data_IF_002494382864
#
_entry.id   IF_002494382864
#
_cell.length_a   1.000
_cell.length_b   1.000
_cell.length_c   1.000
_cell.angle_alpha   90.00
_cell.angle_beta   90.00
_cell.angle_gamma   90.00
#
_symmetry.space_group_name_H-M   'P 1'
#
loop_
_entity.id
_entity.type
_entity.pdbx_description
1 polymer ?
#
# COMPACT_ATOMS: atom_id res chain seq x y z
N UNK A 1 -33.39 -2.63 -16.27
CA UNK A 1 -32.39 -1.89 -15.55
C UNK A 1 -32.99 -0.76 -15.20
N UNK A 2 -32.94 -0.51 -13.50
CA UNK A 2 -33.09 1.02 -13.12
C UNK A 2 -32.19 1.21 -12.71
N UNK A 3 -31.17 1.43 -12.99
CA UNK A 3 -30.13 2.33 -12.86
C UNK A 3 -29.82 3.60 -13.49
N UNK A 4 -29.45 4.57 -12.68
CA UNK A 4 -29.95 5.93 -13.70
C UNK A 4 -28.13 6.12 -13.67
N UNK A 5 -27.26 6.25 -15.13
CA UNK A 5 -26.03 7.02 -15.56
C UNK A 5 -25.68 8.20 -15.49
N UNK A 6 -25.48 8.75 -14.61
CA UNK A 6 -24.78 10.01 -14.76
C UNK A 6 -23.11 10.38 -14.76
N UNK A 7 -22.80 10.89 -16.33
CA UNK A 7 -21.72 11.31 -16.66
C UNK A 7 -21.26 12.18 -15.56
N UNK A 8 -19.86 11.80 -15.14
CA UNK A 8 -19.30 12.62 -14.77
C UNK A 8 -17.54 12.94 -14.82
N UNK A 9 -17.43 14.27 -14.43
CA UNK A 9 -16.00 14.71 -15.15
C UNK A 9 -15.48 15.17 -13.51
N UNK A 10 -14.10 14.54 -13.19
CA UNK A 10 -13.42 14.69 -11.72
C UNK A 10 -14.39 14.64 -10.58
N UNK A 11 -15.23 13.79 -10.61
CA UNK A 11 -16.46 13.15 -9.57
C UNK A 11 -17.06 14.26 -9.55
N UNK A 12 -17.26 15.09 -10.34
CA UNK A 12 -18.26 16.64 -10.21
C UNK A 12 -19.75 16.25 -10.65
N UNK A 13 -20.49 15.55 -9.64
CA UNK A 13 -21.92 14.78 -9.85
C UNK A 13 -22.77 16.24 -9.18
N UNK A 14 -24.18 16.22 -10.10
CA UNK A 14 -25.16 16.88 -9.43
C UNK A 14 -25.73 16.18 -8.17
N UNK A 15 -25.74 17.11 -6.61
CA UNK A 15 -25.82 16.32 -5.54
C UNK A 15 -27.48 16.06 -5.50
N UNK A 16 -28.26 16.64 -6.03
CA UNK A 16 -29.57 16.00 -5.98
C UNK A 16 -29.95 14.68 -6.67
N UNK A 17 -28.62 14.48 -7.76
CA UNK A 17 -28.76 13.10 -8.21
C UNK A 17 -28.04 11.66 -7.74
N UNK A 18 -27.42 12.30 -6.31
CA UNK A 18 -26.75 10.85 -6.09
C UNK A 18 -26.94 10.94 -4.40
N UNK A 19 -27.64 11.82 -3.71
CA UNK A 19 -27.98 12.30 -2.80
C UNK A 19 -29.44 12.40 -2.57
N UNK A 20 -30.16 11.81 -0.79
CA UNK A 20 -31.78 11.54 -0.88
C UNK A 20 -32.40 11.59 -2.31
N UNK A 21 -32.25 10.29 -2.93
CA UNK A 21 -32.62 10.24 -4.47
C UNK A 21 -33.82 9.54 -4.26
N UNK A 22 -34.47 8.92 -3.02
CA UNK A 22 -35.35 8.26 -2.43
C UNK A 22 -35.94 6.85 -3.50
N UNK A 23 -34.38 6.55 -3.70
CA UNK A 23 -34.53 5.16 -5.16
C UNK A 23 -34.39 3.50 -4.30
N UNK A 24 -33.72 3.74 -3.33
CA UNK A 24 -33.52 2.53 -2.68
C UNK A 24 -34.48 2.28 -1.73
N UNK A 25 -34.92 1.35 -1.99
CA UNK A 25 -35.86 0.05 -1.34
C UNK A 25 -35.59 -0.76 -1.00
N UNK A 26 -35.76 -1.01 0.66
CA UNK A 26 -34.63 -2.44 1.05
C UNK A 26 -35.52 -3.58 0.98
N UNK A 27 -36.92 -3.74 0.54
CA UNK A 27 -37.52 -4.93 0.04
C UNK A 27 -37.82 -5.65 -1.03
N UNK A 28 -36.84 -4.53 -2.57
CA UNK A 28 -36.35 -4.78 -3.64
C UNK A 28 -35.06 -5.72 -3.62
N UNK A 29 -34.64 -4.62 -2.46
CA UNK A 29 -33.30 -4.90 -2.73
C UNK A 29 -32.57 -6.46 -1.99
N UNK A 30 -33.38 -6.39 -0.91
CA UNK A 30 -33.27 -8.19 -0.10
C UNK A 30 -33.98 -9.28 -0.86
N UNK A 31 -35.14 -8.76 -1.71
CA UNK A 31 -35.42 -10.02 -2.78
C UNK A 31 -34.65 -10.17 -3.90
N UNK A 32 -33.26 -9.28 -3.92
CA UNK A 32 -32.66 -9.34 -5.07
C UNK A 32 -31.92 -10.74 -5.24
N UNK A 33 -31.65 -11.85 -6.56
CA UNK A 33 -30.49 -12.96 -6.37
C UNK A 33 -29.47 -12.72 -5.81
N UNK A 34 -28.64 -11.88 -6.51
CA UNK A 34 -27.80 -11.57 -5.84
C UNK A 34 -27.21 -11.44 -4.10
N UNK A 35 -28.45 -10.67 -3.73
CA UNK A 35 -28.23 -11.03 -2.25
C UNK A 35 -28.47 -11.53 -1.30
N UNK A 36 -29.58 -12.48 -1.95
CA UNK A 36 -29.60 -13.65 -1.31
C UNK A 36 -28.55 -14.87 -1.29
N UNK A 37 -28.58 -14.88 -2.35
CA UNK A 37 -26.63 -15.61 -2.65
C UNK A 37 -25.56 -15.35 -1.29
N UNK A 38 -25.26 -14.06 -1.29
CA UNK A 38 -24.59 -13.61 -0.10
C UNK A 38 -25.26 -13.99 1.10
N UNK A 39 -26.59 -13.37 1.82
CA UNK A 39 -26.50 -13.58 3.05
C UNK A 39 -26.99 -15.10 3.26
N UNK A 40 -27.26 -15.76 2.47
CA UNK A 40 -27.61 -17.12 2.93
C UNK A 40 -26.39 -18.22 2.55
N UNK A 41 -25.44 -17.65 2.20
CA UNK A 41 -24.09 -18.74 1.97
C UNK A 41 -24.38 -19.67 0.87
N UNK A 42 -25.02 -19.34 -0.21
CA UNK A 42 -25.47 -20.13 -1.47
C UNK A 42 -24.41 -19.85 -2.48
N UNK A 43 -23.86 -18.55 -2.22
CA UNK A 43 -22.66 -17.99 -3.12
C UNK A 43 -21.52 -18.84 -3.07
N UNK A 44 -20.99 -19.93 -4.10
CA UNK A 44 -19.75 -20.57 -3.98
C UNK A 44 -19.18 -19.07 -4.55
N UNK A 45 -18.37 -18.56 -3.68
CA UNK A 45 -17.41 -17.17 -4.32
C UNK A 45 -15.95 -18.15 -4.73
N UNK A 46 -16.74 -18.11 -6.43
CA UNK A 46 -15.10 -18.26 -6.57
C UNK A 46 -13.96 -17.58 -6.19
N UNK A 47 -13.20 -17.47 -5.75
CA UNK A 47 -12.21 -16.04 -5.28
C UNK A 47 -12.10 -15.86 -6.97
N UNK A 48 -11.73 -14.28 -6.73
CA UNK A 48 -11.81 -13.41 -7.89
C UNK A 48 -10.47 -13.66 -8.78
N UNK A 49 -9.19 -14.32 -8.31
CA UNK A 49 -8.46 -14.90 -8.89
C UNK A 49 -8.54 -16.02 -9.82
N UNK A 50 -9.53 -17.05 -9.35
CA UNK A 50 -10.14 -18.36 -10.12
C UNK A 50 -11.15 -17.47 -11.79
N UNK A 51 -11.84 -16.54 -11.10
CA UNK A 51 -13.15 -15.66 -11.94
C UNK A 51 -12.32 -14.82 -13.10
N UNK A 52 -11.34 -14.20 -12.86
CA UNK A 52 -10.63 -12.91 -13.43
C UNK A 52 -9.13 -13.25 -13.95
N UNK A 53 -8.38 -13.84 -13.52
CA UNK A 53 -6.84 -14.15 -13.24
C UNK A 53 -6.32 -13.00 -12.84
N UNK A 54 -6.74 -12.71 -11.71
CA UNK A 54 -6.61 -11.64 -11.01
C UNK A 54 -5.19 -12.37 -10.18
N UNK A 55 -3.61 -11.79 -9.67
CA UNK A 55 -2.90 -12.44 -8.99
C UNK A 55 -2.69 -11.37 -8.24
N UNK A 56 -1.93 -11.75 -7.01
CA UNK A 56 -1.13 -10.53 -6.02
C UNK A 56 -0.53 -11.55 -5.62
N UNK A 57 1.22 -10.50 -5.21
CA UNK A 57 2.32 -10.93 -4.39
C UNK A 57 2.46 -9.65 -3.24
N UNK A 58 3.22 -9.46 -2.39
CA UNK A 58 3.96 -9.43 -1.64
C UNK A 58 5.66 -8.80 -1.41
N UNK A 59 5.63 -7.95 -1.81
CA UNK A 59 7.26 -7.83 -1.75
C UNK A 59 7.64 -7.53 -0.04
N UNK A 60 8.99 -8.05 0.25
CA UNK A 60 9.18 -7.86 1.62
C UNK A 60 10.92 -7.93 1.53
N UNK A 61 11.18 -6.64 2.33
CA UNK A 61 12.92 -6.63 2.50
C UNK A 61 13.18 -5.61 3.96
N UNK A 62 13.65 -5.85 4.57
CA UNK A 62 14.48 -5.44 5.61
C UNK A 62 15.14 -3.78 5.36
N UNK A 63 15.95 -3.94 4.30
CA UNK A 63 16.97 -3.36 3.91
C UNK A 63 16.48 -1.93 3.63
N UNK A 64 16.69 -0.57 3.54
CA UNK A 64 16.17 0.47 3.09
C UNK A 64 16.74 0.95 1.40
N UNK A 65 15.68 1.50 0.89
CA UNK A 65 16.32 1.70 -0.69
C UNK A 65 16.75 2.84 -1.23
N UNK A 66 17.57 2.70 -1.71
CA UNK A 66 18.41 4.15 -2.57
C UNK A 66 17.30 5.06 -3.52
N UNK A 67 16.80 5.94 -2.50
CA UNK A 67 15.87 6.93 -3.03
C UNK A 67 16.24 7.10 -4.66
N UNK A 68 17.25 6.78 -5.39
CA UNK A 68 17.58 7.26 -6.92
C UNK A 68 17.28 6.04 -7.48
N UNK A 69 17.21 5.20 -7.28
CA UNK A 69 16.76 3.87 -7.78
C UNK A 69 15.29 3.66 -7.53
N UNK A 70 14.81 3.92 -6.42
CA UNK A 70 13.54 3.67 -6.14
C UNK A 70 12.70 4.90 -7.03
N UNK A 71 13.11 6.03 -6.76
CA UNK A 71 12.29 6.60 -8.42
C UNK A 71 12.40 6.33 -9.08
N UNK A 72 13.36 6.04 -9.82
CA UNK A 72 13.39 5.25 -10.94
C UNK A 72 13.07 4.27 -11.72
N UNK A 73 12.24 3.26 -10.63
CA UNK A 73 11.54 2.23 -10.11
C UNK A 73 10.17 2.86 -10.32
N UNK A 74 10.00 3.90 -9.44
CA UNK A 74 8.57 4.42 -9.73
C UNK A 74 8.29 5.07 -10.73
N UNK A 75 9.31 5.63 -11.13
CA UNK A 75 8.62 6.27 -12.89
C UNK A 75 8.78 5.39 -13.91
N UNK A 76 9.16 3.96 -13.83
CA UNK A 76 9.05 3.04 -15.15
C UNK A 76 7.44 2.29 -14.96
N UNK A 77 8.05 1.94 -15.96
CA UNK A 77 6.77 0.92 -16.56
C UNK A 77 6.48 -0.26 -15.80
N UNK A 78 4.98 -0.51 -15.11
CA UNK A 78 5.17 -2.19 -14.25
C UNK A 78 4.28 -3.13 -15.03
N UNK A 79 4.77 -3.53 -16.16
CA UNK A 79 3.13 -4.44 -17.25
C UNK A 79 2.86 -5.22 -16.35
N UNK A 80 1.37 -5.46 -16.74
CA UNK A 80 -0.11 -6.08 -16.04
C UNK A 80 -0.03 -6.00 -14.47
N UNK A 81 1.00 -4.52 -13.84
CA UNK A 81 0.03 -4.20 -12.73
C UNK A 81 -1.06 -3.34 -12.89
N UNK A 82 -2.00 -3.68 -12.19
CA UNK A 82 -3.09 -3.04 -12.20
C UNK A 82 -3.44 -1.85 -10.54
N UNK A 83 -2.54 -2.48 -9.91
CA UNK A 83 -2.55 -1.94 -8.56
C UNK A 83 -1.26 -2.09 -7.41
N UNK A 84 -0.57 -1.32 -7.15
CA UNK A 84 0.27 -1.86 -6.06
C UNK A 84 0.29 -0.86 -4.68
N UNK A 85 0.14 -1.41 -3.81
CA UNK A 85 0.29 -0.52 -2.41
C UNK A 85 1.23 -0.59 -1.24
N UNK A 86 1.66 -0.07 -0.94
CA UNK A 86 2.45 -0.08 0.82
C UNK A 86 2.94 0.33 1.13
N UNK A 87 3.95 0.23 1.59
CA UNK A 87 4.84 1.30 3.04
C UNK A 87 6.55 0.82 2.32
N UNK A 88 7.18 1.79 2.46
CA UNK A 88 8.60 1.85 2.37
C UNK A 88 9.37 2.74 2.93
N UNK A 89 10.94 2.49 2.73
CA UNK A 89 11.42 3.52 3.71
C UNK A 89 13.29 3.10 3.24
N UNK A 90 13.85 4.83 3.24
CA UNK A 90 14.48 5.29 2.31
C UNK A 90 15.93 5.43 3.22
N UNK A 91 17.10 5.24 2.57
CA UNK A 91 18.39 5.26 3.29
C UNK A 91 18.83 6.41 3.61
N UNK A 92 18.31 7.79 2.95
CA UNK A 92 18.56 9.07 3.60
C UNK A 92 17.36 9.80 4.47
N UNK A 93 16.21 8.78 4.59
CA UNK A 93 15.21 9.09 5.86
C UNK A 93 14.79 8.15 6.53
N UNK A 94 15.68 7.66 7.38
CA UNK A 94 15.59 6.29 7.96
C UNK A 94 14.53 6.64 9.17
N UNK A 95 14.08 7.65 9.55
CA UNK A 95 12.81 7.92 10.44
C UNK A 95 11.61 7.53 9.90
N UNK A 96 11.24 7.85 8.49
CA UNK A 96 10.48 8.55 7.72
C UNK A 96 9.30 7.18 7.66
N UNK A 97 8.40 7.04 7.43
CA UNK A 97 7.77 6.10 7.10
C UNK A 97 7.11 6.49 5.80
N UNK A 98 7.33 5.95 4.81
CA UNK A 98 6.96 6.26 3.13
C UNK A 98 5.73 5.29 2.93
N UNK A 99 4.65 6.01 2.03
CA UNK A 99 3.68 5.18 1.41
C UNK A 99 3.78 5.28 0.06
N UNK A 100 3.54 4.02 -0.57
CA UNK A 100 3.26 4.09 -2.12
C UNK A 100 1.69 3.57 -2.42
N UNK A 101 1.36 4.24 -3.36
CA UNK A 101 -0.16 3.75 -4.23
C UNK A 101 -0.05 4.48 -5.55
N UNK A 102 -0.43 2.76 -6.18
CA UNK A 102 -0.02 2.88 -7.74
C UNK A 102 -1.91 2.45 -8.23
N UNK A 103 -2.31 3.19 -9.15
CA UNK A 103 -3.61 2.68 -10.06
C UNK A 103 -3.42 3.31 -11.00
N UNK A 104 -3.38 2.16 -12.19
CA UNK A 104 -2.92 2.87 -13.98
C UNK A 104 -1.86 3.23 -13.93
N UNK A 105 -1.41 4.21 -14.74
CA UNK A 105 0.05 4.89 -14.61
C UNK A 105 0.21 5.60 -13.62
N UNK A 106 -0.75 5.99 -12.64
CA UNK A 106 0.00 7.24 -11.81
C UNK A 106 0.21 6.45 -10.58
N UNK A 107 1.56 6.65 -10.32
CA UNK A 107 2.43 6.48 -8.76
C UNK A 107 2.94 7.90 -7.92
N UNK A 108 1.56 7.54 -6.89
CA UNK A 108 2.11 8.38 -5.54
C UNK A 108 2.79 7.54 -4.79
N UNK A 109 3.52 8.60 -4.17
CA UNK A 109 4.57 8.27 -2.48
C UNK A 109 4.64 9.58 -2.19
N UNK A 110 4.19 9.39 -0.87
CA UNK A 110 4.21 10.20 0.40
C UNK A 110 4.63 9.96 1.63
N UNK A 111 5.22 10.98 2.72
CA UNK A 111 5.44 10.57 4.20
C UNK A 111 4.78 10.44 5.08
N UNK A 112 4.08 9.26 5.55
CA UNK A 112 2.90 9.22 6.30
C UNK A 112 3.06 9.54 7.71
N UNK A 113 4.19 9.35 8.19
CA UNK A 113 4.86 9.15 9.47
C UNK A 113 5.80 9.01 9.94
N UNK A 114 6.05 8.44 11.24
CA UNK A 114 7.68 8.27 11.74
C UNK A 114 7.20 6.69 11.85
N UNK A 115 8.28 5.99 11.75
CA UNK A 115 8.48 4.07 12.20
C UNK A 115 8.61 3.91 13.89
N UNK A 116 8.23 3.81 14.09
CA UNK A 116 7.84 3.44 15.74
C UNK A 116 9.31 3.15 16.26
N UNK A 117 10.23 2.42 15.51
CA UNK A 117 11.52 2.79 15.71
C UNK A 117 12.41 3.76 16.11
N UNK A 118 11.87 5.02 15.49
CA UNK A 118 12.35 6.50 15.39
C UNK A 118 11.46 7.00 16.51
N UNK A 119 10.91 6.77 17.29
CA UNK A 119 9.89 7.34 18.23
C UNK A 119 10.02 6.59 19.60
N UNK A 120 10.68 7.25 20.34
CA UNK A 120 10.70 7.18 21.77
C UNK A 120 9.98 6.69 22.67
N UNK A 121 10.14 5.58 24.03
CA UNK A 121 8.85 4.87 23.96
C UNK A 121 8.30 5.17 24.88
N UNK A 122 8.52 6.53 25.51
CA UNK A 122 7.85 7.10 26.26
C UNK A 122 6.69 7.51 25.54
N UNK A 123 6.80 8.00 23.84
CA UNK A 123 5.51 8.76 23.26
C UNK A 123 5.04 7.85 22.49
N UNK A 124 4.95 5.79 22.83
CA UNK A 124 4.47 4.75 22.14
C UNK A 124 2.91 5.05 23.08
N UNK A 125 1.73 4.92 22.50
CA UNK A 125 0.13 4.43 22.86
C UNK A 125 0.41 3.79 23.48
N UNK A 126 -0.36 3.75 24.99
CA UNK A 126 -0.52 2.63 25.96
C UNK A 126 -1.73 1.49 25.37
N UNK A 127 -1.54 0.29 25.73
CA UNK A 127 -1.76 -0.51 25.44
C UNK A 127 -1.14 -1.84 24.62
N UNK A 128 -1.15 -3.36 25.03
CA UNK A 128 -1.00 -4.23 25.18
C UNK A 128 -1.02 -4.74 23.61
N UNK A 129 -2.04 -4.51 23.39
CA UNK A 129 -2.51 -4.99 21.68
C UNK A 129 -1.77 -3.85 20.95
N UNK A 130 -1.28 -3.38 21.23
CA UNK A 130 -0.92 -2.41 20.18
C UNK A 130 1.20 -2.28 20.39
N UNK A 131 1.48 -2.47 21.27
CA UNK A 131 2.98 -3.13 21.52
C UNK A 131 2.94 -4.57 20.85
N UNK A 132 1.80 -5.53 21.08
CA UNK A 132 2.13 -6.67 20.24
C UNK A 132 2.09 -6.72 19.33
N UNK A 133 1.56 -5.93 18.33
CA UNK A 133 1.57 -5.52 16.81
C UNK A 133 2.57 -5.47 16.39
N UNK A 134 3.07 -4.05 16.91
CA UNK A 134 4.35 -3.37 16.93
C UNK A 134 5.59 -4.63 16.95
N UNK A 135 5.58 -5.06 18.31
CA UNK A 135 6.33 -6.02 17.88
C UNK A 135 6.74 -7.46 17.72
N UNK A 136 5.34 -8.04 16.83
CA UNK A 136 5.63 -8.78 15.91
C UNK A 136 6.07 -8.48 14.54
N UNK A 137 6.48 -7.36 14.34
CA UNK A 137 7.13 -7.08 13.34
C UNK A 137 8.16 -6.43 13.34
N UNK A 138 8.88 -6.72 14.84
CA UNK A 138 10.47 -5.90 15.29
C UNK A 138 11.28 -7.10 14.75
N UNK A 139 12.85 -6.23 14.06
CA UNK A 139 13.90 -6.40 13.69
C UNK A 139 14.56 -6.45 14.98
N UNK A 140 15.66 -6.87 15.25
CA UNK A 140 16.76 -6.34 16.29
C UNK A 140 18.03 -5.70 15.81
N UNK A 141 17.64 -5.23 14.13
CA UNK A 141 19.13 -4.62 13.76
C UNK A 141 18.06 -3.55 13.25
N UNK A 142 16.94 -2.92 12.85
CA UNK A 142 15.99 -2.53 12.00
C UNK A 142 14.78 -2.00 12.46
N UNK A 143 14.10 -2.26 13.80
CA UNK A 143 13.12 -2.18 14.49
C UNK A 143 11.92 -3.01 14.06
N UNK A 144 11.11 -1.87 13.64
CA UNK A 144 10.42 -1.79 12.52
C UNK A 144 9.73 -1.72 10.99
N UNK A 145 11.29 -1.31 10.93
CA UNK A 145 11.55 -0.51 9.77
C UNK A 145 11.23 -1.82 8.20
N UNK A 146 10.64 -1.59 7.23
CA UNK A 146 10.76 -2.41 6.37
C UNK A 146 9.57 -2.06 4.94
N UNK A 147 10.29 -2.85 4.20
CA UNK A 147 9.44 -2.65 2.54
C UNK A 147 8.20 -3.53 2.87
N UNK A 148 7.07 -3.11 2.75
CA UNK A 148 6.12 -4.02 2.37
C UNK A 148 4.98 -3.54 1.68
N UNK A 149 5.21 -4.07 0.16
CA UNK A 149 4.75 -3.50 -1.27
C UNK A 149 4.03 -4.35 -1.63
N UNK A 150 2.33 -4.22 -1.65
CA UNK A 150 1.96 -5.33 -2.85
C UNK A 150 1.22 -5.15 -4.02
N UNK A 151 1.59 -5.71 -4.64
CA UNK A 151 1.54 -5.92 -6.44
C UNK A 151 0.12 -6.95 -6.75
N UNK A 152 -0.77 -6.23 -7.32
CA UNK A 152 -2.05 -7.04 -7.81
C UNK A 152 -1.94 -6.80 -9.45
N UNK A 153 -2.34 -7.63 -9.84
CA UNK A 153 -1.95 -7.68 -11.78
C UNK A 153 -2.72 -9.14 -12.37
N UNK A 154 -2.80 -8.94 -13.53
CA UNK A 154 -2.99 -10.50 -14.49
C UNK A 154 -1.93 -10.01 -14.97
N UNK A 155 -1.55 -11.72 -15.01
CA UNK A 155 0.24 -12.33 -15.56
C UNK A 155 1.40 -11.39 -15.11
N UNK A 156 1.24 -11.03 -14.19
CA UNK A 156 2.46 -10.55 -13.71
C UNK A 156 3.73 -10.82 -14.27
N UNK A 157 4.56 -10.34 -14.09
CA UNK A 157 6.41 -11.16 -13.78
C UNK A 157 6.88 -10.81 -12.67
N UNK A 158 6.70 -11.48 -11.54
CA UNK A 158 6.96 -11.23 -10.37
C UNK A 158 8.26 -11.48 -9.96
N UNK A 159 8.73 -12.28 -10.93
CA UNK A 159 10.13 -12.34 -10.35
C UNK A 159 11.40 -10.92 -11.14
N UNK A 160 10.69 -10.93 -12.28
CA UNK A 160 11.52 -9.51 -12.55
C UNK A 160 10.95 -8.11 -12.11
N UNK A 161 9.86 -8.25 -11.27
CA UNK A 161 9.60 -7.24 -10.11
C UNK A 161 10.42 -6.88 -8.95
N UNK A 162 10.38 -8.38 -8.57
CA UNK A 162 11.28 -8.35 -7.57
C UNK A 162 12.67 -7.91 -7.36
N UNK A 163 13.21 -8.77 -8.41
CA UNK A 163 14.65 -8.55 -8.97
C UNK A 163 14.64 -6.92 -8.94
N UNK A 164 14.16 -5.89 -9.86
CA UNK A 164 14.34 -4.50 -9.57
C UNK A 164 13.94 -4.06 -8.37
N UNK A 165 12.69 -4.57 -7.73
CA UNK A 165 13.04 -3.52 -6.29
C UNK A 165 14.47 -4.11 -5.34
N UNK A 166 15.05 -5.48 -5.34
CA UNK A 166 16.10 -6.01 -5.03
C UNK A 166 17.29 -5.01 -5.42
N UNK A 167 17.80 -4.74 -6.50
CA UNK A 167 18.50 -3.81 -6.66
C UNK A 167 18.53 -2.27 -6.14
N UNK A 168 17.24 -1.94 -6.38
CA UNK A 168 16.91 -0.54 -5.12
C UNK A 168 17.60 -0.51 -4.07
N UNK A 169 17.71 -1.52 -3.06
CA UNK A 169 18.08 -2.71 -2.02
C UNK A 169 19.32 -1.33 -1.77
N UNK A 170 19.91 -0.42 -0.70
CA UNK A 170 21.29 -0.42 0.02
C UNK A 170 21.17 -1.49 0.79
N UNK A 171 22.89 -1.54 1.31
CA UNK A 171 23.22 -2.10 2.63
C UNK A 171 23.60 -1.53 3.24
N UNK A 172 22.90 -0.84 4.34
CA UNK A 172 23.25 -0.37 5.90
C UNK A 172 23.79 -1.62 6.72
N UNK A 173 24.56 -1.72 6.84
CA UNK A 173 24.93 -2.81 7.68
C UNK A 173 24.77 -2.14 9.49
N UNK A 174 23.96 -1.82 10.08
CA UNK A 174 23.68 -1.51 11.09
C UNK A 174 23.73 -2.83 12.03
N UNK A 175 25.21 -2.70 13.21
CA UNK A 175 24.88 -3.36 14.32
C UNK A 175 23.38 -3.07 15.16
N UNK A 176 23.37 -4.66 15.46
CA UNK A 176 22.13 -4.80 16.55
C UNK A 176 22.02 -3.72 17.54
N UNK A 177 20.82 -2.93 17.61
CA UNK A 177 20.36 -2.11 18.77
C UNK A 177 21.48 -0.53 18.31
N UNK A 178 22.13 -0.43 17.02
CA UNK A 178 22.76 0.61 16.29
C UNK A 178 21.63 2.04 15.91
N UNK A 179 21.58 3.03 16.14
CA UNK A 179 20.58 4.13 15.64
C UNK A 179 21.16 4.49 14.01
N UNK A 180 20.43 4.09 13.53
CA UNK A 180 20.24 3.78 11.77
C UNK A 180 20.56 5.46 11.51
N UNK A 181 21.42 6.29 11.20
CA UNK A 181 21.32 7.34 10.15
C UNK A 181 21.22 7.94 9.25
N UNK A 182 20.80 8.75 8.73
CA UNK A 182 20.42 9.12 6.95
C UNK A 182 21.73 8.87 6.36
N UNK A 183 21.66 8.67 5.17
CA UNK A 183 22.49 8.00 4.15
C UNK A 183 22.83 10.17 3.31
N UNK A 184 23.71 10.49 4.07
CA UNK A 184 23.94 11.88 3.40
C UNK A 184 24.73 11.68 2.33
N UNK A 185 25.24 10.73 1.32
CA UNK A 185 26.29 10.45 0.53
C UNK A 185 25.03 9.89 -0.68
N UNK A 186 24.23 9.99 -0.84
CA UNK A 186 23.07 9.39 -1.25
C UNK A 186 22.36 10.78 -2.17
N UNK A 187 21.74 10.44 -2.96
CA UNK A 187 21.07 11.82 -3.94
C UNK A 187 19.63 11.38 -3.64
N UNK A 188 18.50 12.00 -2.95
CA UNK A 188 17.14 12.16 -2.70
C UNK A 188 16.71 12.99 -3.54
N UNK A 189 15.82 12.30 -4.73
CA UNK A 189 14.84 13.38 -5.36
C UNK A 189 13.02 12.98 -5.00
N UNK A 190 12.98 12.65 -4.04
CA UNK A 190 11.72 12.58 -3.36
C UNK A 190 11.44 14.19 -2.45
N UNK A 191 10.01 14.86 -2.61
CA UNK A 191 9.89 15.56 -2.00
C UNK A 191 9.97 15.67 -0.21
N UNK A 192 10.15 16.85 0.21
CA UNK A 192 10.20 17.17 1.17
C UNK A 192 8.88 17.02 2.06
N UNK A 193 9.09 15.40 3.12
CA UNK A 193 7.90 14.94 4.14
C UNK A 193 7.66 15.98 5.25
N UNK A 194 6.82 16.04 5.59
CA UNK A 194 6.11 16.80 7.20
C UNK A 194 6.36 17.52 7.22
N UNK A 195 6.14 18.78 6.21
CA UNK A 195 5.66 20.30 6.41
C UNK A 195 4.07 20.02 6.91
#
# INVERSE_FOLDING_TARGET
>A
MDADIIEVNFSKAPLDRVLDTGRFDFEKAEDHPAWAKELYGFAMHKPEDEAYGFESFVYRARRPFDPTKFADFCNSQWPNVVRAKGFFWLATRPDWLGEMSQAGPLVRHEGIGRWWAAVPRERWPEGEEFNKHVLAKWDPRFGDRRQELVFIGIGMDEPALRARLDACLTDPNPRVGAIIKPRTDLKDPFPVWGQ
#
